data_IF_011974956332
#
_entry.id   IF_011974956332
#
_cell.length_a   1.000
_cell.length_b   1.000
_cell.length_c   1.000
_cell.angle_alpha   90.00
_cell.angle_beta   90.00
_cell.angle_gamma   90.00
#
_symmetry.space_group_name_H-M   'P 1'
#
loop_
_entity.id
_entity.type
_entity.pdbx_description
1 polymer ?
#
# COMPACT_ATOMS: atom_id res chain seq x y z
N UNK A 1 20.26 -26.88 4.21
CA UNK A 1 19.49 -25.78 4.62
C UNK A 1 18.98 -25.18 3.64
N UNK A 2 18.07 -24.39 3.20
CA UNK A 2 17.64 -23.90 2.11
C UNK A 2 18.04 -22.54 2.58
N UNK A 3 18.57 -21.51 1.72
CA UNK A 3 19.52 -20.15 1.95
C UNK A 3 18.39 -19.68 0.95
N UNK A 4 17.57 -18.92 1.48
CA UNK A 4 16.61 -17.34 0.76
C UNK A 4 17.87 -15.99 0.92
N UNK A 5 18.23 -15.71 -0.35
CA UNK A 5 18.46 -14.30 -0.23
C UNK A 5 17.35 -13.31 -0.98
N UNK A 6 17.05 -13.06 0.10
CA UNK A 6 16.17 -11.62 0.15
C UNK A 6 17.15 -10.64 -0.46
N UNK A 7 16.25 -10.29 -1.47
CA UNK A 7 17.11 -8.98 -2.60
C UNK A 7 16.03 -7.72 -2.08
N UNK A 8 16.21 -6.22 -1.16
CA UNK A 8 15.28 -5.65 -1.25
C UNK A 8 15.45 -4.88 -2.22
N UNK A 9 13.65 -4.11 -2.81
CA UNK A 9 13.96 -3.51 -4.14
C UNK A 9 14.68 -2.22 -4.63
N UNK A 10 15.61 -2.01 -5.06
CA UNK A 10 16.10 -0.86 -5.33
C UNK A 10 15.68 0.38 -5.77
N UNK A 11 14.24 0.33 -5.80
CA UNK A 11 13.41 1.55 -6.10
C UNK A 11 12.30 1.25 -5.65
N UNK A 12 11.75 2.82 -5.59
CA UNK A 12 10.07 2.97 -5.02
C UNK A 12 9.36 2.65 -5.89
N UNK A 13 9.64 2.94 -7.29
CA UNK A 13 8.81 2.37 -8.76
C UNK A 13 8.57 0.72 -8.38
N UNK A 14 9.43 0.36 -7.96
CA UNK A 14 9.54 -1.36 -7.79
C UNK A 14 8.90 -1.81 -6.59
N UNK A 15 9.02 -1.03 -5.69
CA UNK A 15 8.02 -1.32 -4.73
C UNK A 15 6.59 -0.83 -4.43
N UNK A 16 6.25 0.44 -5.42
CA UNK A 16 4.97 0.71 -5.99
C UNK A 16 4.37 -0.42 -6.53
N UNK A 17 4.83 -1.18 -7.54
CA UNK A 17 4.41 -2.24 -8.48
C UNK A 17 4.37 -3.52 -7.79
N UNK A 18 4.84 -3.83 -6.49
CA UNK A 18 5.02 -4.96 -5.90
C UNK A 18 3.59 -4.39 -4.31
N UNK A 19 3.36 -3.48 -4.02
CA UNK A 19 2.64 -3.14 -3.13
C UNK A 19 1.02 -3.06 -3.96
N UNK A 20 0.92 -2.56 -5.16
CA UNK A 20 -0.22 -2.54 -5.85
C UNK A 20 -0.58 -4.31 -6.11
N UNK A 21 0.71 -4.96 -6.58
CA UNK A 21 -0.13 -6.63 -6.64
C UNK A 21 -0.28 -7.03 -5.64
N UNK A 22 0.20 -6.83 -4.21
CA UNK A 22 -0.03 -7.55 -3.19
C UNK A 22 -1.53 -7.12 -2.93
N UNK A 23 -2.26 -5.63 -3.32
CA UNK A 23 -3.69 -5.12 -3.13
C UNK A 23 -4.05 -5.51 -3.99
N UNK A 24 -3.95 -6.18 -5.50
CA UNK A 24 -4.82 -6.67 -5.86
C UNK A 24 -4.97 -8.29 -5.73
N UNK A 25 -4.24 -8.97 -5.01
CA UNK A 25 -4.19 -10.18 -4.79
C UNK A 25 -5.14 -10.10 -3.36
N UNK A 26 -4.60 -9.39 -2.63
CA UNK A 26 -5.74 -9.59 -1.46
C UNK A 26 -7.03 -9.00 -1.57
N UNK A 27 -7.39 -8.23 -2.79
CA UNK A 27 -9.12 -8.60 -2.95
C UNK A 27 -9.36 -9.62 -3.64
N UNK A 28 -9.12 -10.34 -4.25
CA UNK A 28 -9.25 -11.37 -4.82
C UNK A 28 -9.48 -12.60 -3.31
N UNK A 29 -8.51 -12.63 -2.63
CA UNK A 29 -8.54 -13.58 -1.51
C UNK A 29 -10.02 -13.01 -0.73
N UNK A 30 -10.05 -11.95 -0.63
CA UNK A 30 -11.31 -11.24 0.04
C UNK A 30 -12.81 -11.52 -0.42
N UNK A 31 -12.60 -11.42 -1.79
CA UNK A 31 -13.90 -12.09 -2.85
C UNK A 31 -13.92 -13.80 -2.61
N UNK A 32 -12.55 -14.45 -2.68
CA UNK A 32 -12.87 -16.04 -2.31
C UNK A 32 -13.59 -16.19 -1.37
N UNK A 33 -12.94 -15.70 -0.25
CA UNK A 33 -12.72 -16.05 1.29
C UNK A 33 -13.62 -15.80 1.89
N UNK A 34 -14.99 -15.91 2.66
CA UNK A 34 -15.60 -15.19 3.26
C UNK A 34 -14.87 -14.78 4.77
N UNK A 35 -14.85 -13.50 5.48
CA UNK A 35 -14.52 -13.64 6.79
C UNK A 35 -12.85 -13.20 6.51
N UNK A 36 -12.28 -13.70 5.58
CA UNK A 36 -10.63 -13.69 5.58
C UNK A 36 -10.16 -11.52 5.11
N UNK A 37 -11.12 -10.66 5.50
CA UNK A 37 -10.52 -9.15 5.54
C UNK A 37 -10.96 -9.05 7.07
N UNK A 38 -9.75 -8.09 6.95
CA UNK A 38 -9.39 -7.34 8.99
C UNK A 38 -9.45 -6.40 8.22
N UNK A 39 -10.45 -5.47 9.08
CA UNK A 39 -9.92 -3.78 9.39
C UNK A 39 -8.98 -3.30 9.07
N UNK A 40 -7.54 -3.72 9.32
CA UNK A 40 -6.37 -3.31 9.29
C UNK A 40 -5.97 -2.96 7.43
N UNK A 41 -6.53 -3.98 6.85
CA UNK A 41 -6.43 -4.24 5.40
C UNK A 41 -7.08 -3.24 4.44
N UNK A 42 -8.77 -2.74 5.18
CA UNK A 42 -8.90 -1.63 4.09
C UNK A 42 -8.47 -0.33 4.63
N UNK A 43 -7.49 -0.20 5.79
CA UNK A 43 -6.97 1.17 6.03
C UNK A 43 -6.05 1.84 4.95
N UNK A 44 -5.44 1.21 4.02
CA UNK A 44 -4.63 1.75 2.89
C UNK A 44 -5.53 2.04 2.33
N UNK A 45 -6.81 1.29 1.86
CA UNK A 45 -7.69 1.85 0.15
C UNK A 45 -8.37 2.80 0.95
N UNK A 46 -8.56 2.90 2.18
CA UNK A 46 -9.62 4.36 2.50
C UNK A 46 -8.85 5.59 2.97
N UNK A 47 -7.83 5.59 3.07
CA UNK A 47 -6.64 6.47 3.16
C UNK A 47 -6.43 7.17 2.48
N UNK A 48 -6.34 6.01 0.66
CA UNK A 48 -6.54 6.98 -0.80
C UNK A 48 -7.56 7.47 -1.03
N UNK A 49 -8.89 6.82 -1.02
CA UNK A 49 -10.26 7.50 -0.98
C UNK A 49 -10.35 8.24 -0.67
N UNK A 50 -9.97 8.99 0.44
CA UNK A 50 -10.27 9.92 1.85
C UNK A 50 -9.17 10.97 1.55
N UNK A 51 -7.99 10.59 1.16
CA UNK A 51 -6.82 11.74 0.80
C UNK A 51 -7.45 12.51 -0.77
N UNK A 52 -8.15 11.82 -1.43
CA UNK A 52 -8.27 11.75 -2.72
C UNK A 52 -9.74 12.47 -2.95
N UNK A 53 -10.39 12.34 -1.97
CA UNK A 53 -12.14 13.08 -2.00
C UNK A 53 -11.84 14.64 -1.19
N UNK A 54 -10.46 14.26 -0.29
CA UNK A 54 -10.19 15.71 0.90
C UNK A 54 -9.32 16.75 -0.14
N UNK A 55 -8.52 15.91 -1.28
CA UNK A 55 -8.25 16.86 -1.91
C UNK A 55 -9.35 17.82 -3.04
N UNK A 56 -9.53 17.08 -3.67
CA UNK A 56 -11.04 17.19 -4.97
C UNK A 56 -11.88 18.06 -4.10
N UNK A 57 -11.95 17.99 -2.69
CA UNK A 57 -13.33 18.90 -1.88
C UNK A 57 -12.47 20.47 -1.55
N UNK A 58 -10.76 19.84 -1.38
CA UNK A 58 -10.33 21.15 -0.91
C UNK A 58 -10.21 22.11 -2.09
N UNK A 59 -10.43 21.95 -3.34
CA UNK A 59 -10.39 23.12 -3.84
C UNK A 59 -11.82 23.86 -4.24
N UNK A 60 -12.79 23.40 -3.59
CA UNK A 60 -14.39 24.40 -3.42
C UNK A 60 -14.03 24.81 -1.68
N UNK A 61 -13.88 23.78 -1.28
CA UNK A 61 -13.36 23.98 0.30
C UNK A 61 -12.15 24.16 1.28
N UNK A 62 -11.16 24.75 1.61
CA UNK A 62 -9.99 25.30 1.87
C UNK A 62 -9.66 23.75 3.05
N UNK A 63 -10.85 23.97 3.92
CA UNK A 63 -10.71 23.01 5.31
C UNK A 63 -10.26 21.31 5.06
N UNK A 64 -10.80 20.94 3.76
CA UNK A 64 -10.87 19.49 3.26
C UNK A 64 -9.17 19.41 3.09
N UNK A 65 -8.62 20.04 2.88
CA UNK A 65 -7.13 19.82 2.47
C UNK A 65 -6.77 19.25 3.94
N UNK A 66 -7.32 19.36 4.85
CA UNK A 66 -7.02 19.11 6.50
C UNK A 66 -7.02 17.38 6.22
N UNK A 67 -7.27 16.90 5.37
CA UNK A 67 -7.48 15.53 5.38
C UNK A 67 -6.64 14.40 4.85
N UNK A 68 -5.94 15.16 3.39
CA UNK A 68 -4.70 14.50 2.92
C UNK A 68 -3.42 15.01 4.10
N UNK A 69 -3.79 16.40 4.59
CA UNK A 69 -2.32 17.13 5.52
C UNK A 69 -2.38 16.09 6.88
N UNK A 70 -3.57 15.66 7.38
CA UNK A 70 -3.42 14.61 8.35
C UNK A 70 -2.94 13.79 8.34
N UNK A 71 -2.99 13.21 6.95
CA UNK A 71 -2.53 11.42 6.18
C UNK A 71 -0.90 11.76 6.28
N UNK A 72 -0.70 12.44 5.45
CA UNK A 72 1.08 12.99 5.02
C UNK A 72 1.54 13.12 6.79
N UNK A 73 1.32 14.32 7.74
CA UNK A 73 1.49 14.06 8.77
C UNK A 73 2.00 12.88 9.67
N UNK A 74 0.82 12.50 9.73
CA UNK A 74 0.64 10.58 10.43
C UNK A 74 1.76 9.74 10.37
N UNK A 75 1.51 9.84 8.71
CA UNK A 75 3.13 9.19 8.05
C UNK A 75 4.47 9.33 8.27
N UNK A 76 4.43 10.85 8.17
CA UNK A 76 5.95 10.99 8.67
C UNK A 76 6.09 10.59 9.92
N UNK A 77 5.77 11.17 10.91
CA UNK A 77 5.49 11.23 12.31
C UNK A 77 5.83 9.92 12.41
N UNK A 78 4.63 8.51 11.82
CA UNK A 78 5.13 7.59 12.65
C UNK A 78 6.52 6.87 11.99
N UNK A 79 7.06 7.42 10.29
CA UNK A 79 7.92 6.76 9.95
C UNK A 79 9.42 7.46 10.26
N UNK A 80 9.18 8.52 11.04
CA UNK A 80 10.61 9.05 11.67
C UNK A 80 10.44 8.36 13.03
N UNK A 81 9.50 8.15 13.48
CA UNK A 81 9.23 7.78 14.80
C UNK A 81 10.11 5.80 15.15
N UNK A 82 9.48 5.33 14.13
CA UNK A 82 9.60 4.02 13.88
C UNK A 82 11.13 3.92 13.60
N UNK A 83 11.83 4.60 12.93
CA UNK A 83 12.85 5.11 12.33
C UNK A 83 14.32 5.79 13.04
N UNK A 84 13.95 6.05 14.08
CA UNK A 84 14.55 7.05 14.86
C UNK A 84 15.94 6.79 15.88
N UNK A 85 15.97 4.76 15.22
CA UNK A 85 16.99 4.55 15.58
C UNK A 85 18.31 4.13 14.39
N UNK A 86 17.45 4.57 13.14
CA UNK A 86 18.34 4.11 11.95
C UNK A 86 19.25 5.21 11.83
N UNK A 87 20.31 5.56 11.01
CA UNK A 87 20.58 6.34 10.09
C UNK A 87 19.73 7.55 10.08
N UNK A 88 20.29 9.04 9.95
CA UNK A 88 19.46 9.91 10.01
C UNK A 88 18.51 9.92 8.04
N UNK A 89 20.23 9.61 6.87
CA UNK A 89 19.86 9.28 5.53
C UNK A 89 18.94 8.56 5.42
N UNK A 90 18.39 7.48 6.22
CA UNK A 90 17.60 6.50 5.85
C UNK A 90 16.15 6.25 6.52
N UNK A 91 16.16 7.00 8.04
CA UNK A 91 14.94 7.88 8.99
C UNK A 91 14.10 8.18 8.05
N UNK A 92 14.85 9.63 7.21
CA UNK A 92 14.02 10.69 6.25
C UNK A 92 13.66 10.07 5.34
N UNK A 93 13.72 8.70 4.40
CA UNK A 93 12.89 8.18 3.58
C UNK A 93 12.39 6.94 4.09
N UNK A 94 12.30 6.46 5.30
CA UNK A 94 11.19 5.96 5.54
C UNK A 94 9.55 6.40 5.39
N UNK A 95 8.81 7.83 5.37
CA UNK A 95 7.88 8.12 5.68
C UNK A 95 7.32 8.13 4.30
N UNK A 96 8.34 8.57 3.43
CA UNK A 96 8.09 8.06 1.67
C UNK A 96 7.67 6.89 0.94
N UNK A 97 8.60 5.89 1.49
CA UNK A 97 8.33 4.43 1.86
C UNK A 97 7.11 3.53 1.79
N UNK A 98 6.93 4.51 3.24
CA UNK A 98 5.47 3.73 3.84
C UNK A 98 4.38 4.50 3.24
N UNK A 99 4.08 5.66 2.82
CA UNK A 99 3.11 6.37 1.91
C UNK A 99 2.90 5.94 0.55
N UNK A 100 4.28 5.46 -0.30
CA UNK A 100 4.19 4.55 -1.36
C UNK A 100 3.77 3.26 -1.40
N UNK A 101 3.86 2.35 -0.34
CA UNK A 101 2.98 0.96 0.19
C UNK A 101 1.66 1.44 0.53
N UNK A 102 1.56 2.20 1.32
CA UNK A 102 -0.33 2.71 1.34
C UNK A 102 -1.14 3.01 -0.18
N UNK A 103 -0.54 4.09 -0.87
CA UNK A 103 -0.92 4.44 -1.61
C UNK A 103 -1.18 2.94 -3.44
N UNK A 104 0.22 2.14 -3.34
CA UNK A 104 0.50 1.60 -4.32
C UNK A 104 -1.07 0.45 -3.95
N UNK A 105 -0.39 -0.19 -2.46
CA UNK A 105 -1.66 -1.21 -2.40
C UNK A 105 -3.19 -0.76 -2.47
N UNK A 106 -3.69 0.43 -1.67
CA UNK A 106 -5.13 1.39 -1.67
C UNK A 106 -5.45 0.87 -3.04
N UNK A 107 -4.38 1.49 -4.19
CA UNK A 107 -4.62 1.20 -5.41
C UNK A 107 -5.15 0.33 -6.31
N UNK A 108 -4.10 -0.96 -5.65
CA UNK A 108 -4.24 -2.10 -6.33
C UNK A 108 -5.37 -2.99 -5.88
N UNK A 109 -5.87 -3.07 -4.67
CA UNK A 109 -6.78 -3.21 -4.31
C UNK A 109 -8.52 -2.37 -4.25
N UNK A 110 -8.23 -1.46 -5.09
CA UNK A 110 -9.23 -1.08 -5.23
C UNK A 110 -9.90 -0.77 -7.04
N UNK A 111 -8.79 -0.75 -7.74
CA UNK A 111 -8.78 -1.37 -9.28
C UNK A 111 -8.11 -2.76 -9.66
N UNK A 112 -8.67 -3.77 -8.61
CA UNK A 112 -8.77 -5.14 -8.75
C UNK A 112 -9.77 -5.44 -9.73
N UNK A 113 -9.72 -6.18 -10.75
CA UNK A 113 -11.20 -7.03 -11.22
C UNK A 113 -11.00 -7.76 -10.32
N UNK A 114 -12.13 -8.56 -9.83
CA UNK A 114 -12.15 -9.45 -9.06
C UNK A 114 -12.11 -10.96 -9.83
N UNK A 115 -12.51 -10.80 -11.71
CA UNK A 115 -12.18 -12.14 -12.15
C UNK A 115 -10.94 -12.26 -12.86
N UNK A 116 -9.43 -12.54 -11.75
CA UNK A 116 -8.61 -13.75 -11.51
C UNK A 116 -8.78 -14.97 -12.23
N UNK A 117 -9.05 -15.47 -13.24
CA UNK A 117 -9.06 -16.60 -13.61
C UNK A 117 -8.24 -17.44 -12.77
N UNK A 118 -9.19 -18.67 -12.12
CA UNK A 118 -8.49 -19.85 -11.61
C UNK A 118 -7.37 -20.01 -12.44
N UNK A 119 -6.14 -20.25 -11.66
CA UNK A 119 -4.83 -20.99 -12.25
C UNK A 119 -5.31 -22.24 -12.42
N UNK A 120 -5.09 -22.96 -13.48
CA UNK A 120 -5.37 -24.18 -14.10
C UNK A 120 -5.20 -24.95 -13.02
N UNK A 121 -5.55 -26.18 -13.09
CA UNK A 121 -4.31 -26.99 -11.74
C UNK A 121 -3.81 -27.78 -13.00
N UNK A 122 -2.27 -27.29 -12.88
CA UNK A 122 -1.42 -28.24 -13.61
C UNK A 122 0.31 -27.31 -14.14
N UNK A 123 -0.63 -25.85 -13.95
CA UNK A 123 0.72 -25.14 -14.59
C UNK A 123 1.72 -24.49 -13.65
N UNK A 124 3.05 -25.51 -13.62
CA UNK A 124 4.00 -25.17 -12.90
C UNK A 124 4.38 -24.08 -13.07
N UNK A 125 5.01 -23.40 -11.95
CA UNK A 125 5.63 -22.28 -12.22
C UNK A 125 6.88 -22.35 -13.23
N UNK A 126 6.77 -21.16 -13.83
CA UNK A 126 7.86 -20.86 -15.36
C UNK A 126 9.50 -20.67 -14.83
N UNK A 127 10.16 -21.46 -14.31
CA UNK A 127 11.80 -20.70 -13.73
C UNK A 127 11.78 -19.69 -14.18
#
# INVERSE_FOLDING_TARGET
>A
AMRVDYRPRRSLRALARQYRDYGRWRRVVAATHEGSINLRYLAPPTALVACAVGAVAGLAWRPAWAVPGAYLAAVTAGGLWEAREQAPAVALRVPAVVATMHMAWGTGFITSNVELEPAEPGEAPRA
#
